data_IF_932573800711
#
_entry.id   IF_932573800711
#
_cell.length_a   1.000
_cell.length_b   1.000
_cell.length_c   1.000
_cell.angle_alpha   90.00
_cell.angle_beta   90.00
_cell.angle_gamma   90.00
#
_symmetry.space_group_name_H-M   'P 1'
#
loop_
_entity.id
_entity.type
_entity.pdbx_description
1 polymer ?
#
# COMPACT_ATOMS: atom_id res chain seq x y z
N UNK A 1 25.48 -31.99 -19.19
CA UNK A 1 26.73 -31.32 -18.53
C UNK A 1 27.01 -30.26 -19.93
N UNK A 2 26.84 -28.58 -20.03
CA UNK A 2 28.04 -27.68 -20.33
C UNK A 2 27.80 -27.11 -19.39
N UNK A 3 29.34 -26.65 -19.37
CA UNK A 3 29.38 -25.71 -18.19
C UNK A 3 29.71 -24.22 -19.24
N UNK A 4 29.73 -23.23 -18.43
CA UNK A 4 30.76 -21.75 -18.69
C UNK A 4 29.03 -20.75 -18.60
N UNK A 5 29.45 -19.57 -17.93
CA UNK A 5 30.91 -19.01 -17.13
C UNK A 5 30.06 -17.89 -16.69
N UNK A 6 30.23 -17.77 -15.23
CA UNK A 6 29.71 -16.32 -14.71
C UNK A 6 30.76 -15.15 -14.62
N UNK A 7 30.01 -13.88 -15.07
CA UNK A 7 31.09 -12.58 -15.40
C UNK A 7 30.58 -11.77 -14.46
N UNK A 8 31.32 -11.47 -12.91
CA UNK A 8 30.55 -10.82 -12.41
C UNK A 8 31.57 -9.36 -12.36
N UNK A 9 31.34 -7.99 -12.69
CA UNK A 9 31.57 -6.94 -12.81
C UNK A 9 31.89 -5.97 -11.65
N UNK A 10 32.37 -5.86 -10.65
CA UNK A 10 33.23 -5.62 -9.76
C UNK A 10 33.72 -3.84 -10.17
N UNK A 11 33.36 -2.85 -9.98
CA UNK A 11 33.74 -1.59 -10.26
C UNK A 11 34.58 -0.82 -9.00
N UNK A 12 35.80 -1.28 -8.51
CA UNK A 12 36.25 -0.90 -7.03
C UNK A 12 36.76 0.40 -7.54
N UNK A 13 37.44 1.49 -7.94
CA UNK A 13 38.01 2.80 -7.94
C UNK A 13 38.42 3.37 -7.05
N UNK A 14 39.62 2.92 -6.15
CA UNK A 14 39.64 3.43 -4.79
C UNK A 14 40.94 4.26 -5.72
N UNK A 15 41.22 6.04 -5.31
CA UNK A 15 41.82 6.64 -6.00
C UNK A 15 43.41 6.90 -5.29
N UNK A 16 43.96 7.94 -6.35
CA UNK A 16 45.49 8.24 -5.60
C UNK A 16 45.49 9.95 -5.74
N UNK A 17 45.76 10.27 -4.90
CA UNK A 17 46.17 11.55 -4.59
C UNK A 17 48.06 11.65 -4.97
N UNK A 18 48.28 12.82 -5.48
CA UNK A 18 49.28 13.43 -5.91
C UNK A 18 50.09 14.58 -5.69
N UNK A 19 50.08 15.10 -4.59
CA UNK A 19 50.34 16.47 -4.57
C UNK A 19 51.37 17.26 -5.41
N UNK A 20 51.28 18.62 -5.27
CA UNK A 20 52.34 19.39 -5.94
C UNK A 20 52.01 21.23 -5.44
N UNK A 21 52.75 21.31 -4.21
CA UNK A 21 52.95 22.46 -3.88
C UNK A 21 53.06 23.81 -4.49
N UNK A 22 52.68 25.13 -4.22
CA UNK A 22 53.31 26.47 -4.73
C UNK A 22 52.30 27.54 -5.03
N UNK A 23 52.83 28.09 -3.53
CA UNK A 23 52.56 30.20 -3.19
C UNK A 23 51.24 30.72 -2.71
N UNK A 24 50.72 30.42 -1.70
CA UNK A 24 50.46 31.73 -0.71
C UNK A 24 48.88 32.59 -1.01
N UNK A 25 48.34 32.57 0.05
CA UNK A 25 47.85 33.65 0.42
C UNK A 25 45.91 33.68 -0.07
N UNK A 26 45.17 33.44 0.26
CA UNK A 26 44.00 33.85 0.31
C UNK A 26 43.12 32.99 1.53
N UNK A 27 42.49 33.85 2.06
CA UNK A 27 41.43 33.38 3.20
C UNK A 27 40.60 32.65 2.66
N UNK A 28 40.25 31.23 2.72
CA UNK A 28 38.57 30.46 2.58
C UNK A 28 38.49 29.66 3.46
N UNK A 29 38.36 29.43 4.84
CA UNK A 29 37.48 28.06 5.66
C UNK A 29 36.35 27.90 4.68
N UNK A 30 36.39 27.50 3.55
CA UNK A 30 35.00 26.61 3.27
C UNK A 30 34.73 25.22 3.88
N UNK A 31 34.84 25.39 5.09
CA UNK A 31 33.86 23.82 6.16
C UNK A 31 32.31 23.74 5.45
N UNK A 32 32.47 22.52 3.80
CA UNK A 32 31.54 22.12 3.09
C UNK A 32 31.54 21.17 4.44
N UNK A 33 30.44 21.53 5.23
CA UNK A 33 30.11 20.79 5.89
C UNK A 33 28.69 20.07 4.99
N UNK A 34 28.35 19.45 4.44
CA UNK A 34 27.17 19.59 4.11
C UNK A 34 26.54 18.88 4.60
N UNK A 35 25.79 19.61 4.84
CA UNK A 35 24.20 19.89 5.46
C UNK A 35 23.53 18.43 4.70
N UNK A 36 23.38 17.00 5.36
CA UNK A 36 22.19 16.41 4.82
C UNK A 36 21.13 16.57 5.01
N UNK A 37 20.81 17.19 3.39
CA UNK A 37 19.46 17.22 3.66
C UNK A 37 18.51 16.21 4.56
N UNK A 38 18.06 16.19 5.57
CA UNK A 38 17.75 15.25 5.86
C UNK A 38 16.20 15.30 5.05
N UNK A 39 15.94 14.33 4.29
CA UNK A 39 14.87 14.38 3.56
C UNK A 39 13.68 14.28 3.86
N UNK A 40 12.96 14.76 3.46
CA UNK A 40 11.33 15.48 4.44
C UNK A 40 10.36 13.56 4.26
N UNK A 41 10.36 13.08 5.39
CA UNK A 41 10.25 11.59 4.97
C UNK A 41 8.94 11.04 5.62
N UNK A 42 7.56 11.20 4.65
CA UNK A 42 6.77 10.46 5.23
C UNK A 42 6.88 9.39 6.37
N UNK A 43 6.17 9.11 7.36
CA UNK A 43 5.92 8.21 8.21
C UNK A 43 5.30 6.65 7.64
N UNK A 44 5.38 5.43 7.83
CA UNK A 44 4.93 4.36 7.43
C UNK A 44 5.29 3.29 8.04
N UNK A 45 3.70 2.50 8.27
CA UNK A 45 3.55 1.80 9.16
C UNK A 45 2.89 0.21 8.41
N UNK A 46 3.42 -1.13 8.38
CA UNK A 46 3.34 -2.14 7.56
C UNK A 46 2.68 -3.19 8.94
N UNK A 47 1.01 -3.37 8.51
CA UNK A 47 0.50 -4.29 9.11
C UNK A 47 0.15 -5.73 8.05
N UNK A 48 0.37 -7.08 8.89
CA UNK A 48 0.19 -8.44 8.00
C UNK A 48 -1.26 -8.81 8.71
N UNK A 49 -2.60 -8.80 8.37
CA UNK A 49 -3.64 -9.35 9.03
C UNK A 49 -3.66 -10.38 8.98
N UNK A 50 -3.48 -11.37 10.15
CA UNK A 50 -4.15 -12.60 9.91
C UNK A 50 -5.70 -12.90 9.64
N UNK A 51 -5.98 -12.74 8.37
CA UNK A 51 -7.75 -12.59 8.08
C UNK A 51 -7.65 -13.47 6.59
N UNK A 52 -8.51 -14.15 7.00
CA UNK A 52 -8.87 -15.03 5.60
C UNK A 52 -10.05 -15.30 5.31
N UNK A 53 -11.09 -15.64 4.57
CA UNK A 53 -12.24 -16.49 4.79
C UNK A 53 -12.40 -16.95 3.40
N UNK A 54 -13.59 -17.85 3.31
CA UNK A 54 -13.97 -18.53 1.97
C UNK A 54 -15.61 -18.24 1.88
N UNK A 55 -16.27 -18.03 0.66
CA UNK A 55 -17.87 -18.03 0.82
C UNK A 55 -17.82 -18.83 -0.99
N UNK A 56 -18.60 -19.52 -0.57
CA UNK A 56 -19.12 -20.05 -2.05
C UNK A 56 -17.93 -20.67 -3.26
N UNK A 57 -16.70 -21.10 -2.58
CA UNK A 57 -15.71 -21.54 -3.54
C UNK A 57 -14.98 -19.61 -3.67
N UNK A 58 -15.24 -18.39 -3.02
CA UNK A 58 -14.27 -17.66 -3.47
C UNK A 58 -13.49 -17.42 -2.03
N UNK A 59 -12.09 -17.63 -2.04
CA UNK A 59 -11.74 -17.64 -0.85
C UNK A 59 -11.21 -15.87 -0.79
N UNK A 60 -10.82 -14.92 0.08
CA UNK A 60 -10.45 -13.79 0.51
C UNK A 60 -9.46 -13.40 1.48
N UNK A 61 -8.42 -12.69 1.46
CA UNK A 61 -7.40 -13.20 2.21
C UNK A 61 -6.93 -11.33 2.01
N UNK A 62 -6.86 -10.73 3.48
CA UNK A 62 -6.12 -9.34 3.57
C UNK A 62 -4.84 -9.83 3.82
N UNK A 63 -3.79 -9.52 2.87
CA UNK A 63 -2.09 -9.40 2.75
C UNK A 63 -1.49 -8.55 3.58
N UNK A 64 -1.87 -7.52 3.71
CA UNK A 64 -0.84 -6.26 3.80
C UNK A 64 -2.11 -5.07 3.89
N UNK A 65 -1.90 -4.23 4.87
CA UNK A 65 -2.22 -3.05 5.36
C UNK A 65 -1.08 -2.00 5.56
N UNK A 66 -0.92 -1.27 4.93
CA UNK A 66 0.09 -0.12 4.54
C UNK A 66 -0.39 1.50 4.82
N UNK A 67 0.05 1.89 6.06
CA UNK A 67 -0.94 3.44 6.48
C UNK A 67 0.36 3.98 6.32
N UNK A 68 -0.16 4.93 5.63
CA UNK A 68 1.47 6.49 5.47
C UNK A 68 0.78 7.86 6.27
N UNK A 69 1.31 8.25 7.34
CA UNK A 69 1.06 9.57 7.51
C UNK A 69 3.03 10.27 6.84
N UNK A 70 1.69 10.94 5.99
CA UNK A 70 2.04 12.20 4.97
C UNK A 70 3.13 13.57 5.85
N UNK A 71 4.62 13.71 5.39
CA UNK A 71 4.67 15.26 6.17
C UNK A 71 4.21 16.38 5.06
N UNK A 72 4.06 17.20 6.03
CA UNK A 72 3.29 18.94 5.37
C UNK A 72 4.04 19.08 4.20
N UNK A 73 5.08 18.82 4.07
CA UNK A 73 6.19 19.34 2.98
C UNK A 73 5.50 18.83 1.53
N UNK A 74 5.38 17.35 1.74
CA UNK A 74 5.30 16.71 0.81
C UNK A 74 3.54 16.69 0.41
N UNK A 75 2.78 17.16 1.49
CA UNK A 75 1.39 17.24 1.05
C UNK A 75 1.21 18.79 0.33
N UNK A 76 1.72 19.49 0.42
CA UNK A 76 1.76 20.83 -0.52
C UNK A 76 2.48 20.77 -1.74
N UNK A 77 3.23 20.16 -1.97
CA UNK A 77 3.32 20.06 -3.66
C UNK A 77 2.59 19.19 -4.43
N UNK A 78 1.62 18.17 -3.64
CA UNK A 78 1.23 17.12 -4.05
C UNK A 78 -0.41 17.72 -4.24
N UNK A 79 -1.15 17.21 -5.55
CA UNK A 79 -2.41 16.95 -5.62
C UNK A 79 -3.34 16.51 -4.95
N UNK A 80 -2.32 15.50 -3.99
CA UNK A 80 -3.63 15.09 -2.74
C UNK A 80 -3.42 15.56 -1.63
N UNK A 81 -4.27 16.59 -0.62
CA UNK A 81 -4.19 17.54 0.32
C UNK A 81 -4.13 16.47 1.89
N UNK A 82 -4.84 14.77 1.43
CA UNK A 82 -4.92 14.40 2.75
C UNK A 82 -3.59 13.96 3.45
N UNK A 83 -3.76 13.89 4.91
CA UNK A 83 -2.32 13.81 5.84
C UNK A 83 -2.14 12.48 5.83
N UNK A 84 -3.34 11.82 5.89
CA UNK A 84 -3.34 9.72 5.78
C UNK A 84 -3.58 9.16 4.37
N UNK A 85 -2.67 8.24 4.22
CA UNK A 85 -3.72 7.56 3.28
C UNK A 85 -3.29 5.86 3.54
N UNK A 86 -4.02 5.03 3.25
CA UNK A 86 -4.48 3.81 4.27
C UNK A 86 -4.42 2.76 2.41
N UNK A 87 -3.04 2.03 2.30
CA UNK A 87 -3.56 0.86 1.22
C UNK A 87 -3.26 -0.66 1.83
N UNK A 88 -4.81 -1.27 1.08
CA UNK A 88 -4.97 -2.07 1.63
C UNK A 88 -5.00 -3.69 0.18
N UNK A 89 -3.66 -4.28 0.41
CA UNK A 89 -3.93 -5.43 -0.61
C UNK A 89 -4.52 -6.51 -0.10
N UNK A 90 -5.58 -6.89 -0.95
CA UNK A 90 -6.39 -8.28 -0.85
C UNK A 90 -6.09 -9.04 -1.96
N UNK A 91 -6.26 -10.52 -1.63
CA UNK A 91 -6.24 -11.39 -2.94
C UNK A 91 -7.45 -11.75 -2.39
N UNK A 92 -8.25 -12.56 -3.74
CA UNK A 92 -9.17 -13.34 -4.19
C UNK A 92 -8.76 -13.96 -5.26
N UNK A 93 -9.62 -15.33 -5.17
CA UNK A 93 -9.29 -16.44 -5.58
C UNK A 93 -10.76 -17.15 -5.84
N UNK A 94 -10.95 -17.62 -7.07
CA UNK A 94 -12.40 -18.00 -7.19
C UNK A 94 -11.90 -19.67 -7.31
N UNK A 95 -12.59 -20.65 -6.87
CA UNK A 95 -12.57 -21.68 -7.22
C UNK A 95 -14.01 -22.69 -7.43
N UNK A 96 -15.03 -21.59 -7.63
CA UNK A 96 -16.03 -22.66 -7.83
C UNK A 96 -16.38 -22.23 -9.69
N UNK A 97 -17.17 -23.01 -10.03
CA UNK A 97 -17.72 -22.73 -11.24
C UNK A 97 -18.33 -21.64 -12.03
N UNK A 98 -18.70 -20.45 -11.11
CA UNK A 98 -19.28 -19.34 -11.49
C UNK A 98 -18.72 -18.30 -11.46
N UNK A 99 -18.65 -16.88 -12.06
CA UNK A 99 -17.96 -15.92 -12.46
C UNK A 99 -18.37 -15.18 -10.93
N UNK A 100 -17.52 -14.70 -9.51
CA UNK A 100 -17.61 -14.06 -8.26
C UNK A 100 -17.70 -12.30 -8.48
N UNK A 101 -18.80 -12.07 -8.24
CA UNK A 101 -18.59 -10.44 -7.74
C UNK A 101 -17.99 -10.50 -6.86
N UNK A 102 -17.45 -8.87 -6.72
CA UNK A 102 -16.45 -8.60 -5.31
C UNK A 102 -16.61 -7.20 -5.12
N UNK A 103 -17.08 -6.23 -5.70
CA UNK A 103 -18.04 -4.96 -5.55
C UNK A 103 -16.71 -3.81 -4.77
N UNK A 104 -15.63 -4.12 -5.07
CA UNK A 104 -14.49 -3.40 -4.33
C UNK A 104 -14.65 -2.30 -4.80
N UNK A 105 -14.67 -1.70 -5.58
CA UNK A 105 -14.82 -0.15 -6.15
C UNK A 105 -16.25 0.81 -4.80
N UNK A 106 -16.61 -0.48 -4.11
CA UNK A 106 -17.68 0.24 -3.23
C UNK A 106 -17.40 -0.21 -1.64
N UNK A 107 -16.08 -0.46 -1.54
CA UNK A 107 -15.26 -0.24 0.17
C UNK A 107 -15.28 0.93 0.30
N UNK A 108 -15.35 0.05 2.18
CA UNK A 108 -15.58 1.28 3.02
C UNK A 108 -14.23 1.47 3.90
N UNK A 109 -13.53 1.98 4.58
CA UNK A 109 -13.00 1.77 5.69
C UNK A 109 -13.05 3.09 6.79
N UNK A 110 -13.63 1.99 7.65
CA UNK A 110 -13.71 2.92 8.91
C UNK A 110 -12.41 2.80 10.03
N UNK A 111 -12.23 4.37 10.96
CA UNK A 111 -11.37 4.48 11.25
C UNK A 111 -11.87 5.03 12.38
N UNK A 112 -11.79 4.91 14.03
CA UNK A 112 -12.36 5.57 14.83
C UNK A 112 -13.80 5.72 14.15
N UNK A 113 -14.35 7.06 13.96
CA UNK A 113 -15.96 7.09 14.14
C UNK A 113 -16.41 7.69 12.40
N UNK A 114 -14.96 7.47 11.64
CA UNK A 114 -14.98 8.68 10.01
C UNK A 114 -15.19 6.52 9.58
N UNK A 115 -15.81 7.39 8.20
CA UNK A 115 -15.90 6.50 7.41
C UNK A 115 -15.35 7.00 6.20
N UNK A 116 -14.37 6.23 5.46
CA UNK A 116 -13.83 6.85 4.19
C UNK A 116 -14.13 5.77 2.91
N UNK A 117 -14.44 6.43 1.66
CA UNK A 117 -14.58 5.64 0.66
C UNK A 117 -13.67 4.94 0.03
N UNK A 118 -13.10 3.97 -0.53
CA UNK A 118 -12.50 3.60 -1.32
C UNK A 118 -11.76 4.73 -2.65
N UNK A 119 -10.87 5.23 -3.07
CA UNK A 119 -10.56 5.96 -4.48
C UNK A 119 -10.26 4.78 -5.54
N UNK A 120 -11.35 5.04 -6.59
CA UNK A 120 -11.21 4.25 -7.56
C UNK A 120 -10.53 4.70 -8.61
N UNK A 121 -9.76 5.94 -8.74
CA UNK A 121 -8.88 6.30 -9.60
C UNK A 121 -7.68 5.87 -9.05
N UNK A 122 -7.34 5.42 -7.91
CA UNK A 122 -5.85 5.32 -6.86
C UNK A 122 -5.53 3.81 -7.02
N UNK A 123 -7.02 2.79 -6.79
CA UNK A 123 -6.71 1.67 -6.46
C UNK A 123 -6.81 0.92 -7.51
N UNK A 124 -6.06 -0.15 -7.64
CA UNK A 124 -5.65 -1.02 -8.71
C UNK A 124 -6.74 -2.40 -8.81
N UNK A 125 -6.84 -2.98 -9.72
CA UNK A 125 -7.79 -4.30 -9.78
C UNK A 125 -8.77 -5.03 -8.88
N UNK A 126 -9.32 -3.22 -8.79
CA UNK A 126 -10.70 -3.42 -8.09
C UNK A 126 -12.15 -3.68 -9.05
N UNK A 127 -11.63 -5.01 -9.99
CA UNK A 127 -12.58 -5.19 -10.89
C UNK A 127 -14.06 -5.94 -10.44
N UNK A 128 -14.72 -5.73 -10.42
CA UNK A 128 -16.21 -6.05 -10.04
C UNK A 128 -16.31 -7.83 -10.37
N UNK A 129 -15.58 -8.55 -11.34
CA UNK A 129 -16.07 -10.00 -11.62
C UNK A 129 -14.55 -10.97 -11.10
N UNK A 130 -14.75 -11.95 -11.35
CA UNK A 130 -13.40 -13.11 -10.89
C UNK A 130 -14.16 -14.05 -11.56
N UNK A 131 -13.40 -15.05 -12.83
CA UNK A 131 -13.85 -15.71 -13.71
C UNK A 131 -13.43 -17.13 -12.63
N UNK A 132 -13.70 -17.74 -13.06
CA UNK A 132 -13.86 -19.44 -12.09
C UNK A 132 -11.91 -19.57 -12.43
N UNK A 133 -11.22 -20.60 -11.43
CA UNK A 133 -10.22 -20.58 -11.49
C UNK A 133 -9.12 -19.32 -11.98
N UNK A 134 -9.63 -18.29 -11.69
CA UNK A 134 -8.92 -17.13 -11.43
C UNK A 134 -8.52 -17.03 -9.89
N UNK A 135 -7.28 -15.70 -9.68
CA UNK A 135 -7.07 -15.32 -8.60
C UNK A 135 -6.21 -13.88 -9.18
N UNK A 136 -6.49 -13.12 -8.17
CA UNK A 136 -6.21 -11.38 -8.18
C UNK A 136 -6.42 -11.04 -7.01
N UNK A 137 -5.09 -9.86 -7.09
CA UNK A 137 -4.97 -9.11 -6.01
C UNK A 137 -5.07 -8.09 -6.31
N UNK A 138 -5.83 -6.98 -5.65
CA UNK A 138 -6.16 -6.16 -5.49
C UNK A 138 -5.49 -5.10 -4.35
N UNK A 139 -5.38 -3.98 -4.78
CA UNK A 139 -4.70 -2.44 -4.03
C UNK A 139 -5.72 -1.52 -3.84
N UNK A 140 -6.66 -1.73 -2.78
CA UNK A 140 -7.67 -0.48 -2.54
C UNK A 140 -6.66 0.74 -1.80
N UNK A 141 -7.19 1.52 -2.27
CA UNK A 141 -6.81 3.37 -1.62
C UNK A 141 -7.58 3.75 -0.97
N UNK A 142 -7.21 4.62 0.37
CA UNK A 142 -8.03 5.38 1.06
C UNK A 142 -7.30 6.38 1.67
N UNK A 143 -7.98 7.77 1.22
CA UNK A 143 -7.48 8.84 2.13
C UNK A 143 -8.38 9.35 2.90
N UNK A 144 -7.30 9.59 4.56
CA UNK A 144 -7.75 10.20 5.42
C UNK A 144 -7.23 11.35 5.79
N UNK A 145 -7.98 12.46 5.98
CA UNK A 145 -7.90 13.85 6.16
C UNK A 145 -7.13 13.86 7.19
N UNK A 146 -7.26 13.56 8.08
CA UNK A 146 -6.14 14.54 9.18
C UNK A 146 -5.64 12.69 9.73
N UNK A 147 -4.34 12.67 10.04
CA UNK A 147 -4.04 11.17 10.76
C UNK A 147 -2.86 11.61 11.22
N UNK A 148 -2.86 10.98 13.01
CA UNK A 148 -2.17 11.50 13.91
C UNK A 148 -0.77 11.01 13.91
N UNK A 149 -1.05 9.68 13.54
CA UNK A 149 0.57 8.99 13.08
C UNK A 149 0.10 7.62 12.90
N UNK A 150 0.91 7.08 11.68
CA UNK A 150 1.08 5.81 10.97
C UNK A 150 1.07 4.47 11.63
N UNK A 151 1.75 4.49 12.98
CA UNK A 151 1.75 3.33 13.99
C UNK A 151 0.76 3.12 14.79
N UNK A 152 -0.47 3.77 14.98
CA UNK A 152 -1.32 4.16 16.06
C UNK A 152 -2.87 4.24 15.46
N UNK A 153 -2.95 3.22 15.25
CA UNK A 153 -4.76 3.20 14.73
C UNK A 153 -5.22 2.43 15.40
N UNK A 154 -5.85 2.37 16.70
CA UNK A 154 -6.14 1.67 17.89
C UNK A 154 -7.32 0.45 17.15
N UNK A 155 -8.62 1.61 15.88
CA UNK A 155 -9.88 0.64 15.55
C UNK A 155 -9.57 0.76 13.99
N UNK A 156 -9.76 -0.04 13.12
CA UNK A 156 -10.64 0.12 11.68
C UNK A 156 -10.41 -0.84 11.66
N UNK A 157 -12.14 -1.18 10.67
CA UNK A 157 -12.76 -1.70 10.29
C UNK A 157 -12.83 -1.56 8.15
N UNK A 158 -12.60 -2.87 7.61
CA UNK A 158 -12.67 -2.77 6.49
C UNK A 158 -13.64 -3.53 5.83
N UNK A 159 -14.83 -3.09 5.04
CA UNK A 159 -16.12 -3.62 4.82
C UNK A 159 -16.26 -3.76 3.31
N UNK A 160 -16.78 -5.17 2.34
CA UNK A 160 -17.47 -4.99 1.08
C UNK A 160 -18.22 -5.76 0.76
N UNK A 161 -18.53 -6.05 -0.22
CA UNK A 161 -19.45 -6.73 -0.03
C UNK A 161 -19.40 -8.14 -1.98
N UNK A 162 -19.46 -9.27 -1.73
CA UNK A 162 -19.21 -10.15 -2.79
C UNK A 162 -20.40 -10.76 -3.05
N UNK A 163 -20.54 -11.33 -4.29
CA UNK A 163 -21.98 -12.00 -5.06
C UNK A 163 -21.63 -12.83 -5.65
N UNK A 164 -22.48 -13.67 -6.27
CA UNK A 164 -23.18 -14.31 -7.52
C UNK A 164 -23.60 -13.61 -8.48
N UNK A 165 -24.21 -12.69 -8.06
CA UNK A 165 -25.28 -11.75 -8.91
C UNK A 165 -24.41 -10.54 -9.43
N UNK A 166 -24.43 -10.65 -10.60
CA UNK A 166 -23.70 -9.95 -11.35
C UNK A 166 -24.52 -8.31 -11.51
N UNK A 167 -26.08 -8.10 -11.72
CA UNK A 167 -26.59 -7.21 -11.14
C UNK A 167 -26.71 -7.13 -9.91
N UNK A 168 -26.09 -5.65 -9.50
CA UNK A 168 -26.58 -5.28 -8.45
C UNK A 168 -27.84 -4.99 -7.70
N UNK A 169 -29.06 -4.87 -8.44
CA UNK A 169 -30.28 -4.77 -8.15
C UNK A 169 -31.10 -6.17 -7.60
N UNK A 170 -30.42 -7.24 -8.01
CA UNK A 170 -30.61 -8.11 -7.99
C UNK A 170 -29.67 -9.33 -6.46
N UNK A 171 -29.25 -8.24 -5.85
CA UNK A 171 -28.21 -9.02 -4.84
C UNK A 171 -28.86 -8.97 -3.33
N UNK A 172 -29.11 -10.16 -2.78
CA UNK A 172 -29.74 -10.19 -1.68
C UNK A 172 -28.93 -11.11 -0.30
N UNK A 173 -29.47 -11.58 0.52
CA UNK A 173 -28.63 -11.81 1.36
C UNK A 173 -28.75 -13.48 0.88
N UNK A 174 -29.21 -14.23 0.13
CA UNK A 174 -29.05 -15.39 -0.13
C UNK A 174 -27.80 -15.53 -1.21
N UNK A 175 -27.62 -14.60 -1.81
CA UNK A 175 -26.81 -14.80 -3.10
C UNK A 175 -25.53 -13.67 -3.09
N UNK A 176 -25.07 -13.13 -1.76
CA UNK A 176 -23.96 -12.24 -0.93
C UNK A 176 -23.41 -12.27 0.26
N UNK A 177 -22.32 -12.15 0.52
CA UNK A 177 -22.05 -11.95 1.68
C UNK A 177 -21.29 -10.22 1.71
N UNK A 178 -21.67 -10.04 2.82
CA UNK A 178 -20.94 -8.37 3.57
C UNK A 178 -19.93 -9.12 4.01
N UNK A 179 -18.64 -8.54 3.84
CA UNK A 179 -17.58 -8.79 4.77
C UNK A 179 -17.35 -7.45 5.37
N UNK A 180 -17.09 -7.64 7.04
CA UNK A 180 -16.96 -6.47 7.69
C UNK A 180 -15.20 -7.24 8.69
N UNK A 181 -14.57 -6.81 8.43
CA UNK A 181 -13.06 -7.31 8.85
C UNK A 181 -12.14 -6.02 9.99
N UNK A 182 -12.11 -6.65 10.99
CA UNK A 182 -11.52 -5.95 11.94
C UNK A 182 -10.03 -5.80 11.65
N UNK A 183 -9.73 -4.96 11.56
CA UNK A 183 -7.94 -4.63 11.24
C UNK A 183 -6.90 -4.19 12.25
N UNK A 184 -6.29 -5.27 12.86
CA UNK A 184 -5.69 -4.76 13.82
C UNK A 184 -4.13 -4.47 13.50
N UNK A 185 -4.18 -2.48 13.47
CA UNK A 185 -3.25 -1.37 12.68
C UNK A 185 -2.74 -0.74 14.09
N UNK A 186 -2.56 -1.66 15.56
CA UNK A 186 -1.65 -1.08 16.49
C UNK A 186 -0.21 -1.74 16.25
N UNK A 187 0.71 -1.40 16.91
CA UNK A 187 2.09 -2.52 16.99
C UNK A 187 1.47 -3.96 17.96
N UNK A 188 2.25 -4.79 17.75
CA UNK A 188 2.79 -6.14 18.29
C UNK A 188 4.07 -5.44 19.44
#
# INVERSE_FOLDING_TARGET
MRKSVILLLCFAILGAGLAGCGNSNATDKTDTTKKADTAVQDEKAYFTPNWNDEWKGLKSQVLLVTVVKRDNANIKTSDIKDEGIVRIKLRTQNTSEQTMQTFLNEAKLTIGKSEYKVSKERSTNIEPAIDKGRSVEAILMFYVPTLKSAKNIDTAKLEWTVSTEADKAKVNDTNSKKYQVDLKLSGK
#
